data_IF_439041160387
#
_entry.id   IF_439041160387
#
_cell.length_a   1.000
_cell.length_b   1.000
_cell.length_c   1.000
_cell.angle_alpha   90.00
_cell.angle_beta   90.00
_cell.angle_gamma   90.00
#
_symmetry.space_group_name_H-M   'P 1'
#
loop_
_entity.id
_entity.type
_entity.pdbx_description
1 polymer ?
#
# COMPACT_ATOMS: atom_id res chain seq x y z
N UNK A 1 8.71 88.10 -17.59
CA UNK A 1 8.68 88.57 -15.88
C UNK A 1 8.62 89.91 -15.74
N UNK A 2 7.87 90.58 -15.08
CA UNK A 2 8.35 92.12 -14.88
C UNK A 2 9.25 91.90 -13.06
N UNK A 3 10.23 92.09 -12.92
CA UNK A 3 11.10 91.40 -11.73
C UNK A 3 10.76 92.60 -10.99
N UNK A 4 11.13 92.85 -9.77
CA UNK A 4 10.86 93.68 -8.74
C UNK A 4 12.32 94.78 -9.19
N UNK A 5 12.99 94.60 -9.30
CA UNK A 5 14.01 95.52 -10.35
C UNK A 5 13.32 96.45 -11.13
N UNK A 6 13.20 96.17 -12.09
CA UNK A 6 12.48 96.39 -13.53
C UNK A 6 11.19 97.61 -13.15
N UNK A 7 10.35 97.28 -12.09
CA UNK A 7 9.54 98.22 -11.29
C UNK A 7 10.75 99.57 -10.29
N UNK A 8 11.57 99.10 -9.83
CA UNK A 8 11.91 100.18 -8.86
C UNK A 8 13.11 101.08 -10.15
N UNK A 9 13.94 100.77 -10.88
CA UNK A 9 14.55 101.38 -11.90
C UNK A 9 13.38 102.27 -13.24
N UNK A 10 11.98 101.92 -13.30
CA UNK A 10 10.50 102.62 -13.76
C UNK A 10 10.47 103.28 -12.72
N UNK A 11 10.27 103.54 -11.51
CA UNK A 11 9.94 104.15 -10.54
C UNK A 11 11.14 105.45 -10.55
N UNK A 12 12.20 105.09 -10.28
CA UNK A 12 13.60 105.74 -10.23
C UNK A 12 13.70 106.86 -11.37
N UNK A 13 13.72 106.08 -13.02
CA UNK A 13 13.51 106.80 -14.11
C UNK A 13 12.59 107.81 -14.10
N UNK A 14 11.37 107.25 -13.27
CA UNK A 14 9.95 108.95 -13.63
C UNK A 14 10.14 109.77 -12.47
N UNK A 15 11.08 109.22 -11.74
CA UNK A 15 11.29 110.11 -10.29
C UNK A 15 12.35 111.16 -11.18
N UNK A 16 13.23 111.10 -12.00
CA UNK A 16 14.48 111.50 -12.18
C UNK A 16 13.84 112.36 -13.52
N UNK A 17 13.25 111.91 -14.41
CA UNK A 17 12.33 112.69 -15.54
C UNK A 17 11.35 113.67 -14.68
N UNK A 18 10.82 113.72 -13.62
CA UNK A 18 9.87 114.55 -12.99
C UNK A 18 10.98 116.01 -12.25
N UNK A 19 11.97 115.49 -11.42
CA UNK A 19 13.18 116.43 -11.05
C UNK A 19 13.54 117.29 -12.30
N UNK A 20 14.00 117.04 -13.21
CA UNK A 20 14.81 117.73 -14.80
C UNK A 20 13.62 118.45 -15.03
N UNK A 21 12.26 118.55 -14.75
CA UNK A 21 11.27 119.58 -15.57
C UNK A 21 11.89 120.92 -15.21
N UNK A 22 12.12 121.78 -16.15
CA UNK A 22 12.80 123.23 -15.46
C UNK A 22 12.02 124.01 -15.23
N UNK A 23 11.84 124.57 -14.15
CA UNK A 23 10.86 125.95 -13.86
C UNK A 23 10.89 127.22 -14.70
N UNK A 24 10.38 126.87 -15.91
CA UNK A 24 10.13 128.11 -16.87
C UNK A 24 8.88 128.73 -16.43
N UNK A 25 9.18 130.13 -15.99
CA UNK A 25 7.86 130.92 -16.09
C UNK A 25 6.96 131.21 -17.51
N UNK A 26 6.21 130.29 -17.50
CA UNK A 26 4.97 130.20 -18.06
C UNK A 26 4.12 129.13 -18.81
N UNK A 27 3.99 128.11 -17.67
CA UNK A 27 3.28 126.81 -18.24
C UNK A 27 2.02 127.25 -18.39
N UNK A 28 1.32 127.14 -19.45
CA UNK A 28 0.10 126.92 -19.76
C UNK A 28 -1.06 126.16 -18.26
N UNK A 29 -2.15 126.92 -18.16
CA UNK A 29 -2.93 125.76 -17.62
C UNK A 29 -3.23 124.48 -18.06
N UNK A 30 -3.41 124.29 -19.47
CA UNK A 30 -3.41 123.02 -20.11
C UNK A 30 -2.25 122.11 -19.87
N UNK A 31 -1.15 122.60 -19.64
CA UNK A 31 -0.05 122.19 -19.59
C UNK A 31 0.26 120.96 -18.23
N UNK A 32 -0.49 122.25 -16.89
CA UNK A 32 -0.58 121.93 -15.47
C UNK A 32 -1.65 120.73 -15.47
N UNK A 33 -3.30 121.09 -16.35
CA UNK A 33 -4.03 119.65 -16.24
C UNK A 33 -3.96 118.42 -17.13
N UNK A 34 -2.19 118.78 -17.81
CA UNK A 34 -2.05 117.07 -18.26
C UNK A 34 -1.44 116.49 -17.64
N UNK A 35 -0.24 117.22 -17.04
CA UNK A 35 0.89 116.58 -16.23
C UNK A 35 -0.14 116.50 -14.65
N UNK A 36 -1.28 116.56 -14.43
CA UNK A 36 -1.82 116.22 -13.30
C UNK A 36 -2.74 115.20 -13.47
N UNK A 37 -3.20 114.68 -15.07
CA UNK A 37 -4.23 113.63 -15.29
C UNK A 37 -2.48 112.70 -15.39
N UNK A 38 -1.96 112.58 -15.96
CA UNK A 38 -0.72 112.08 -16.15
C UNK A 38 -0.67 111.36 -14.74
N UNK A 39 -0.16 112.57 -13.49
CA UNK A 39 0.41 112.06 -12.18
C UNK A 39 -0.51 110.71 -11.93
N UNK A 40 -1.93 111.01 -12.07
CA UNK A 40 -3.20 110.86 -11.83
C UNK A 40 -2.73 109.09 -11.87
N UNK A 41 -2.99 108.97 -13.36
CA UNK A 41 -2.96 107.55 -14.13
C UNK A 41 -1.58 106.57 -13.95
N UNK A 42 -0.69 107.37 -13.67
CA UNK A 42 0.75 106.72 -12.60
C UNK A 42 0.50 106.40 -11.82
N UNK A 43 0.02 107.27 -10.87
CA UNK A 43 -0.87 106.89 -9.34
C UNK A 43 -1.52 105.11 -9.40
N UNK A 44 -2.43 105.58 -9.83
CA UNK A 44 -3.51 104.36 -10.48
C UNK A 44 -2.46 102.85 -10.94
N UNK A 45 -1.83 103.27 -11.76
CA UNK A 45 -0.36 102.22 -12.50
C UNK A 45 0.04 101.34 -11.31
N UNK A 46 0.53 102.69 -10.47
CA UNK A 46 1.19 102.05 -9.25
C UNK A 46 0.33 101.02 -7.93
N UNK A 47 -0.89 101.84 -7.90
CA UNK A 47 -1.54 100.74 -7.03
C UNK A 47 -1.92 99.41 -7.73
N UNK A 48 -2.17 99.17 -8.81
CA UNK A 48 -2.61 97.74 -9.56
C UNK A 48 -1.55 97.30 -9.50
N UNK A 49 -0.10 97.54 -9.89
CA UNK A 49 1.14 96.97 -9.70
C UNK A 49 1.13 96.76 -7.77
N UNK A 50 1.11 97.44 -7.19
CA UNK A 50 1.52 96.91 -5.53
C UNK A 50 0.17 95.83 -5.27
N UNK A 51 -1.01 95.49 -5.89
CA UNK A 51 -1.92 94.84 -5.62
C UNK A 51 -1.83 93.63 -6.48
N UNK A 52 -0.63 93.74 -7.69
CA UNK A 52 -0.39 92.06 -8.34
C UNK A 52 0.73 91.45 -7.14
N UNK A 53 1.97 92.40 -6.75
CA UNK A 53 3.07 91.83 -6.14
C UNK A 53 2.22 91.27 -5.48
N UNK A 54 1.06 91.67 -4.50
CA UNK A 54 0.65 91.17 -2.83
C UNK A 54 -0.02 89.72 -2.96
N UNK A 55 -0.72 90.08 -4.28
CA UNK A 55 -2.00 88.73 -4.85
C UNK A 55 0.09 87.79 -5.02
N UNK A 56 0.82 88.02 -5.68
CA UNK A 56 1.94 87.31 -6.06
C UNK A 56 2.62 86.45 -5.08
N UNK A 57 2.85 87.41 -3.75
CA UNK A 57 3.67 86.67 -2.22
C UNK A 57 2.28 86.08 -1.67
N UNK A 58 1.18 86.15 -2.18
CA UNK A 58 -0.18 85.26 -1.44
C UNK A 58 0.51 84.28 -1.78
N UNK A 59 0.35 84.01 -3.60
CA UNK A 59 0.48 83.06 -4.32
C UNK A 59 1.74 82.40 -3.74
N UNK A 60 2.70 82.77 -3.61
CA UNK A 60 3.92 82.02 -3.28
C UNK A 60 3.92 81.47 -2.16
N UNK A 61 3.57 82.23 -0.69
CA UNK A 61 3.60 82.34 0.46
C UNK A 61 2.52 80.28 0.53
N UNK A 62 1.54 80.54 -0.29
CA UNK A 62 0.75 79.47 -0.44
C UNK A 62 1.36 78.04 -1.03
N UNK A 63 2.25 78.09 -2.17
CA UNK A 63 2.98 76.92 -2.79
C UNK A 63 3.87 76.61 -1.52
N UNK A 64 4.33 77.51 -0.99
CA UNK A 64 5.77 77.12 0.31
C UNK A 64 4.57 76.32 1.42
N UNK A 65 3.93 76.55 1.71
CA UNK A 65 3.25 75.88 2.36
C UNK A 65 2.48 74.65 2.03
N UNK A 66 1.77 74.64 0.85
CA UNK A 66 1.41 73.25 0.13
C UNK A 66 2.90 72.04 0.09
N UNK A 67 3.95 72.77 -0.28
CA UNK A 67 5.13 71.88 -0.69
C UNK A 67 5.81 71.30 1.04
N UNK A 68 5.53 72.31 2.03
CA UNK A 68 6.17 71.72 3.48
C UNK A 68 4.91 70.97 4.28
N UNK A 69 3.14 71.07 3.61
CA UNK A 69 2.82 70.18 4.34
C UNK A 69 2.70 68.72 3.04
N UNK A 70 3.18 68.86 1.77
CA UNK A 70 3.33 67.61 0.74
C UNK A 70 4.97 67.18 1.54
N UNK A 71 5.80 67.62 2.16
CA UNK A 71 6.94 67.14 2.81
C UNK A 71 7.09 66.57 3.72
N UNK A 72 6.13 66.81 4.75
CA UNK A 72 5.38 66.35 5.94
C UNK A 72 4.61 64.92 5.82
N UNK A 73 3.62 64.82 5.04
CA UNK A 73 3.43 63.95 4.28
C UNK A 73 4.20 62.69 4.11
N UNK A 74 4.82 62.96 3.17
CA UNK A 74 5.85 62.53 2.38
C UNK A 74 6.62 61.36 3.60
N UNK A 75 7.14 62.24 4.65
CA UNK A 75 8.00 61.89 5.72
C UNK A 75 6.97 60.84 6.78
N UNK A 76 5.96 61.54 7.33
CA UNK A 76 4.89 60.37 7.57
C UNK A 76 4.64 59.44 7.19
N UNK A 77 4.56 58.89 5.92
CA UNK A 77 4.94 57.73 4.83
C UNK A 77 5.82 57.18 4.89
N UNK A 78 6.86 57.84 4.77
CA UNK A 78 8.24 56.92 5.14
C UNK A 78 7.97 56.04 6.33
N UNK A 79 7.79 57.06 7.63
CA UNK A 79 8.05 56.66 8.49
C UNK A 79 7.14 55.19 9.15
N UNK A 80 5.78 55.14 8.59
CA UNK A 80 4.48 54.21 8.69
C UNK A 80 5.38 52.94 7.61
N UNK A 81 5.71 53.24 6.36
CA UNK A 81 6.40 52.17 5.72
C UNK A 81 7.80 51.17 6.26
N UNK A 82 8.48 52.06 7.06
CA UNK A 82 9.64 51.65 8.08
C UNK A 82 8.96 50.97 9.12
N UNK A 83 8.40 51.34 9.71
CA UNK A 83 7.35 50.53 10.88
C UNK A 83 6.80 49.68 10.74
N UNK A 84 5.73 49.36 9.54
CA UNK A 84 5.93 47.37 8.88
C UNK A 84 6.28 47.27 8.34
N UNK A 85 7.82 47.49 7.88
CA UNK A 85 8.79 46.62 7.64
C UNK A 85 9.50 45.98 8.51
N UNK A 86 9.31 46.53 9.85
CA UNK A 86 10.36 46.37 11.35
C UNK A 86 9.62 44.92 11.66
N UNK A 87 8.06 45.47 11.78
CA UNK A 87 6.95 44.89 12.52
C UNK A 87 7.25 43.73 11.49
N UNK A 88 7.00 43.50 10.33
CA UNK A 88 7.32 42.36 9.21
C UNK A 88 8.69 41.18 9.72
N UNK A 89 9.66 42.18 9.58
CA UNK A 89 10.77 41.69 9.74
C UNK A 89 11.06 40.64 11.24
N UNK A 90 10.40 41.19 12.44
CA UNK A 90 9.74 40.66 13.41
C UNK A 90 9.11 39.41 13.67
N UNK A 91 8.15 39.41 13.13
CA UNK A 91 7.65 38.52 12.40
C UNK A 91 7.91 37.56 12.02
N UNK A 92 8.66 37.65 10.66
CA UNK A 92 9.42 36.18 10.35
C UNK A 92 10.70 35.64 11.04
N UNK A 93 11.13 36.28 12.06
CA UNK A 93 12.18 36.03 12.99
C UNK A 93 11.55 35.15 14.12
N UNK A 94 10.17 35.66 14.27
CA UNK A 94 9.56 34.65 15.35
C UNK A 94 9.35 33.71 14.73
N UNK A 95 8.44 33.70 13.43
CA UNK A 95 8.29 32.45 12.51
C UNK A 95 9.46 31.70 12.23
N UNK A 96 10.41 32.24 11.61
CA UNK A 96 11.59 31.36 11.89
C UNK A 96 12.20 30.48 12.85
N UNK A 97 12.17 31.07 14.56
CA UNK A 97 12.62 30.60 15.83
C UNK A 97 11.85 29.55 15.86
N UNK A 98 10.46 29.50 15.45
CA UNK A 98 9.26 28.54 15.83
C UNK A 98 9.31 27.20 15.07
N UNK A 99 9.68 27.39 13.58
CA UNK A 99 10.51 26.23 12.69
C UNK A 99 11.57 25.41 12.94
N UNK A 100 12.59 26.00 13.62
CA UNK A 100 13.44 25.45 14.07
C UNK A 100 13.20 24.69 15.15
N UNK A 101 12.91 25.37 15.90
CA UNK A 101 11.78 24.35 17.26
C UNK A 101 11.07 23.56 16.89
N UNK A 102 10.58 23.32 16.20
CA UNK A 102 9.87 22.47 15.23
C UNK A 102 10.81 20.78 14.84
N UNK A 103 11.78 22.16 14.55
CA UNK A 103 12.71 20.57 13.74
C UNK A 103 13.66 19.90 14.30
N UNK A 104 14.14 20.74 15.32
CA UNK A 104 14.62 19.99 17.10
C UNK A 104 14.08 18.46 17.38
N UNK A 105 12.59 19.31 17.62
CA UNK A 105 11.52 18.53 17.86
C UNK A 105 11.66 16.94 17.16
N UNK A 106 11.36 17.03 15.57
CA UNK A 106 11.13 16.14 14.53
C UNK A 106 12.79 15.27 14.77
N UNK A 107 13.98 15.97 14.91
CA UNK A 107 14.83 15.67 15.08
C UNK A 107 15.18 14.58 15.92
N UNK A 108 14.49 14.81 17.42
CA UNK A 108 14.59 14.18 18.52
C UNK A 108 13.70 12.60 18.35
N UNK A 109 12.45 13.16 17.75
CA UNK A 109 11.14 11.96 17.61
C UNK A 109 12.09 10.86 16.43
N UNK A 110 13.11 11.61 15.90
CA UNK A 110 13.60 10.44 14.50
C UNK A 110 14.65 9.50 15.31
N UNK A 111 15.53 10.25 16.40
CA UNK A 111 16.09 9.20 17.10
C UNK A 111 15.81 8.45 18.06
N UNK A 112 14.65 8.70 18.67
CA UNK A 112 13.63 7.84 19.63
C UNK A 112 13.25 6.64 18.43
N UNK A 113 12.22 7.14 17.53
CA UNK A 113 12.55 5.95 16.25
C UNK A 113 13.53 4.87 15.61
N UNK A 114 14.55 5.38 16.00
CA UNK A 114 15.85 4.72 15.43
C UNK A 114 15.91 3.50 16.46
N UNK A 115 16.30 4.55 17.60
CA UNK A 115 16.57 3.46 19.14
C UNK A 115 15.68 2.52 19.10
N UNK A 116 14.17 2.46 18.70
CA UNK A 116 13.11 1.24 18.79
C UNK A 116 13.05 0.56 18.15
N UNK A 117 13.18 0.79 16.43
CA UNK A 117 14.07 0.33 15.74
C UNK A 117 15.09 -0.91 16.26
N UNK A 118 16.23 -0.44 16.65
CA UNK A 118 17.29 -1.60 17.08
C UNK A 118 17.36 -2.06 17.98
N UNK A 119 16.22 -1.60 19.10
CA UNK A 119 15.54 -2.43 20.04
C UNK A 119 14.75 -3.69 19.73
N UNK A 120 13.84 -3.81 18.25
CA UNK A 120 13.42 -4.65 17.57
C UNK A 120 14.18 -5.71 17.14
N UNK A 121 15.16 -5.23 16.42
CA UNK A 121 16.22 -5.96 15.40
C UNK A 121 16.73 -6.84 16.44
N UNK A 122 17.02 -6.11 17.34
CA UNK A 122 17.92 -7.17 18.87
C UNK A 122 16.58 -8.65 19.26
N UNK A 123 15.62 -7.76 19.56
CA UNK A 123 14.44 -9.18 19.18
C UNK A 123 14.08 -10.45 18.38
N UNK A 124 14.26 -9.66 17.36
CA UNK A 124 13.78 -10.08 15.98
C UNK A 124 14.81 -11.65 16.15
N UNK A 125 16.44 -11.13 16.74
CA UNK A 125 17.71 -11.93 16.47
C UNK A 125 17.57 -12.79 17.61
N UNK A 126 17.03 -12.53 18.78
CA UNK A 126 17.14 -13.11 19.93
C UNK A 126 15.63 -14.59 19.67
N UNK A 127 14.66 -13.89 18.87
CA UNK A 127 13.68 -14.85 18.62
C UNK A 127 14.34 -16.04 17.42
N UNK A 128 14.91 -15.11 16.74
CA UNK A 128 15.06 -16.37 15.78
C UNK A 128 16.07 -17.10 16.63
N UNK A 129 17.18 -16.92 17.33
CA UNK A 129 18.03 -17.81 17.95
C UNK A 129 17.12 -18.99 18.85
N UNK A 130 16.28 -18.42 19.35
CA UNK A 130 15.53 -19.37 20.23
C UNK A 130 14.29 -20.25 19.38
N UNK A 131 13.79 -20.23 18.21
CA UNK A 131 13.12 -20.51 16.74
C UNK A 131 14.42 -21.74 16.38
N UNK A 132 16.12 -21.62 16.38
CA UNK A 132 16.83 -22.44 15.78
C UNK A 132 16.77 -23.65 17.15
N UNK A 133 17.00 -22.99 18.45
CA UNK A 133 16.98 -23.86 19.95
C UNK A 133 15.20 -25.10 19.65
N UNK A 134 14.51 -24.21 19.13
CA UNK A 134 13.70 -25.51 19.50
C UNK A 134 13.40 -26.32 18.04
N UNK A 135 13.71 -25.54 17.22
CA UNK A 135 13.81 -26.72 15.97
C UNK A 135 15.04 -27.49 16.05
N UNK A 136 15.94 -27.72 17.08
CA UNK A 136 17.19 -28.57 17.27
C UNK A 136 16.55 -29.64 17.84
N UNK A 137 16.12 -29.04 19.23
CA UNK A 137 15.02 -30.21 20.30
C UNK A 137 13.99 -30.65 19.72
N UNK A 138 13.55 -30.73 18.53
CA UNK A 138 12.12 -31.18 17.83
C UNK A 138 12.58 -32.03 16.96
N UNK A 139 14.20 -31.94 16.41
CA UNK A 139 14.63 -33.05 16.00
C UNK A 139 15.51 -34.29 16.75
N UNK A 140 15.89 -33.54 17.51
CA UNK A 140 16.45 -34.60 18.83
C UNK A 140 15.45 -35.46 19.62
N UNK A 141 14.16 -34.94 19.44
CA UNK A 141 12.98 -35.73 20.35
C UNK A 141 12.45 -36.77 19.11
N UNK A 142 12.52 -36.32 17.87
CA UNK A 142 12.28 -36.89 16.39
C UNK A 142 13.11 -38.09 16.50
N UNK A 143 14.52 -38.09 16.58
CA UNK A 143 15.16 -39.26 16.85
C UNK A 143 15.42 -40.21 17.95
N UNK A 144 14.93 -39.31 19.08
CA UNK A 144 14.60 -40.26 19.99
C UNK A 144 13.27 -40.85 19.87
N UNK A 145 12.49 -40.25 19.13
CA UNK A 145 10.61 -41.53 19.16
C UNK A 145 11.14 -42.29 17.75
N UNK A 146 11.70 -42.48 17.01
CA UNK A 146 12.16 -43.67 15.96
C UNK A 146 13.29 -44.09 16.99
N UNK A 147 14.17 -44.42 17.79
CA UNK A 147 15.03 -45.09 18.23
C UNK A 147 13.83 -45.77 19.76
N UNK A 148 12.86 -45.57 20.01
CA UNK A 148 11.78 -45.70 20.75
C UNK A 148 11.32 -46.96 20.12
N UNK A 149 10.78 -46.45 18.90
CA UNK A 149 9.85 -46.97 17.87
C UNK A 149 10.53 -48.38 17.47
N UNK A 150 12.14 -48.49 17.26
CA UNK A 150 12.92 -49.44 16.79
C UNK A 150 12.98 -50.02 18.06
N UNK A 151 13.53 -49.99 19.26
CA UNK A 151 13.63 -50.95 20.36
C UNK A 151 11.85 -51.60 20.15
N UNK A 152 11.15 -50.98 20.47
CA UNK A 152 9.55 -51.49 20.50
C UNK A 152 9.49 -52.90 19.36
N UNK A 153 9.56 -52.42 18.19
CA UNK A 153 9.47 -53.16 16.94
C UNK A 153 10.39 -54.37 16.92
N UNK A 154 11.88 -54.18 17.02
CA UNK A 154 12.54 -55.82 17.33
C UNK A 154 11.92 -56.31 18.73
N UNK A 155 11.56 -55.43 20.09
CA UNK A 155 10.96 -56.38 20.74
C UNK A 155 9.75 -57.18 20.74
N UNK A 156 8.86 -56.75 19.30
CA UNK A 156 7.62 -57.04 19.05
C UNK A 156 7.81 -58.21 17.48
N UNK A 157 9.33 -58.04 17.11
CA UNK A 157 9.41 -59.15 16.05
C UNK A 157 9.85 -60.53 16.90
N UNK A 158 10.63 -60.84 17.77
CA UNK A 158 9.94 -61.73 18.50
C UNK A 158 8.54 -62.42 18.66
N UNK A 159 7.89 -61.43 18.17
CA UNK A 159 6.28 -61.80 17.61
C UNK A 159 5.53 -61.81 16.55
N UNK A 160 5.85 -62.48 15.59
CA UNK A 160 5.30 -62.68 13.97
C UNK A 160 4.31 -61.42 14.07
N UNK A 161 4.62 -60.59 13.65
CA UNK A 161 3.27 -59.45 13.15
C UNK A 161 3.01 -59.30 11.99
N UNK A 162 2.31 -60.17 11.35
CA UNK A 162 1.55 -60.34 9.85
C UNK A 162 1.22 -58.68 9.56
N UNK A 163 1.83 -58.73 8.38
CA UNK A 163 1.37 -57.78 7.40
C UNK A 163 0.25 -57.69 7.13
N UNK A 164 -0.14 -56.24 7.10
CA UNK A 164 -1.57 -56.11 7.29
C UNK A 164 -1.86 -57.15 5.46
N UNK A 165 -2.90 -57.93 5.35
CA UNK A 165 -3.34 -58.46 4.31
C UNK A 165 -4.86 -57.47 3.78
N UNK A 166 -5.48 -56.64 3.08
CA UNK A 166 -6.34 -56.86 2.96
C UNK A 166 -6.90 -57.76 2.09
N UNK A 167 -8.08 -58.52 2.37
CA UNK A 167 -8.49 -59.70 1.60
C UNK A 167 -9.96 -58.94 1.39
N UNK A 168 -10.12 -59.25 -0.09
CA UNK A 168 -11.79 -58.81 -0.29
C UNK A 168 -12.26 -59.80 -1.08
N UNK A 169 -13.44 -60.25 -0.88
CA UNK A 169 -14.21 -61.18 -1.03
C UNK A 169 -15.80 -60.34 -1.83
N UNK A 170 -16.04 -60.74 -3.05
CA UNK A 170 -16.95 -60.58 -3.59
C UNK A 170 -18.34 -61.56 -3.26
N UNK A 171 -19.75 -60.80 -2.84
CA UNK A 171 -20.67 -61.43 -2.43
C UNK A 171 -21.69 -61.74 -3.28
N UNK A 172 -23.17 -62.62 -3.31
CA UNK A 172 -23.78 -62.81 -4.34
C UNK A 172 -24.66 -61.47 -3.46
N UNK A 173 -25.11 -60.68 -4.39
CA UNK A 173 -26.35 -59.54 -4.56
C UNK A 173 -27.91 -60.41 -3.67
N UNK A 174 -27.57 -60.29 -2.38
CA UNK A 174 -28.93 -60.35 -1.59
C UNK A 174 -29.08 -60.47 -0.39
N UNK A 175 -27.22 -60.38 0.17
CA UNK A 175 -27.68 -61.11 1.70
C UNK A 175 -27.04 -59.82 2.44
N UNK A 176 -28.13 -59.23 3.57
CA UNK A 176 -27.81 -57.98 3.87
C UNK A 176 -26.78 -57.88 5.49
N UNK A 177 -25.84 -56.43 4.91
CA UNK A 177 -25.21 -55.69 5.88
C UNK A 177 -23.52 -56.71 5.95
N UNK A 178 -22.76 -56.77 5.20
CA UNK A 178 -21.43 -57.22 5.75
C UNK A 178 -20.65 -55.77 5.79
N UNK A 179 -19.88 -55.43 6.69
CA UNK A 179 -19.09 -54.63 7.14
C UNK A 179 -17.67 -55.12 6.70
N UNK A 180 -16.79 -54.35 5.81
CA UNK A 180 -15.24 -55.17 5.30
C UNK A 180 -14.81 -53.93 6.44
N UNK A 181 -13.37 -54.78 6.81
CA UNK A 181 -12.79 -54.10 7.94
C UNK A 181 -11.30 -54.30 7.36
N UNK A 182 -10.42 -53.09 6.99
CA UNK A 182 -8.95 -53.57 6.49
C UNK A 182 -8.54 -52.54 7.79
N UNK A 183 -7.41 -53.51 7.84
CA UNK A 183 -6.19 -52.81 9.21
C UNK A 183 -5.15 -52.12 8.24
N UNK A 184 -4.40 -50.92 8.87
CA UNK A 184 -3.32 -50.78 8.07
C UNK A 184 -2.34 -50.70 9.42
N UNK A 185 -1.20 -50.04 9.25
CA UNK A 185 -0.22 -49.58 10.19
C UNK A 185 -0.77 -48.26 10.84
N UNK A 186 -1.33 -47.10 10.40
CA UNK A 186 -1.68 -46.11 10.78
C UNK A 186 -2.77 -46.20 10.94
N UNK A 187 -4.07 -47.23 11.47
CA UNK A 187 -5.09 -47.44 12.10
C UNK A 187 -6.02 -48.25 10.91
N UNK A 188 -7.10 -48.13 11.52
CA UNK A 188 -8.57 -49.10 10.85
C UNK A 188 -9.12 -48.19 9.41
N UNK A 189 -8.87 -48.99 8.34
CA UNK A 189 -9.37 -48.61 6.84
C UNK A 189 -11.06 -48.98 7.48
N UNK A 190 -12.32 -48.16 7.27
CA UNK A 190 -13.54 -48.57 6.99
C UNK A 190 -13.76 -48.79 5.82
N UNK A 191 -14.12 -49.99 5.46
CA UNK A 191 -13.93 -49.87 3.91
C UNK A 191 -15.97 -49.83 3.67
N UNK A 192 -16.72 -48.96 3.58
CA UNK A 192 -17.76 -48.52 3.56
C UNK A 192 -18.80 -48.61 2.19
N UNK A 193 -19.56 -49.55 2.28
CA UNK A 193 -20.56 -49.84 1.28
C UNK A 193 -20.80 -49.25 -0.33
N UNK A 194 -19.57 -48.88 -0.95
CA UNK A 194 -20.06 -47.87 -2.62
C UNK A 194 -21.23 -48.89 -2.70
N UNK A 195 -22.38 -48.33 -2.70
CA UNK A 195 -23.15 -49.22 -3.32
C UNK A 195 -24.74 -47.68 -3.84
N UNK A 196 -25.17 -47.58 -5.24
CA UNK A 196 -26.04 -46.63 -5.33
C UNK A 196 -26.92 -47.19 -4.22
N UNK A 197 -27.16 -45.48 -3.22
CA UNK A 197 -28.19 -45.50 -1.77
C UNK A 197 -29.54 -46.16 -2.11
N UNK A 198 -30.17 -46.74 -3.29
CA UNK A 198 -31.45 -47.04 -3.63
C UNK A 198 -31.47 -48.88 -4.14
N UNK A 199 -29.97 -49.02 -4.76
CA UNK A 199 -29.67 -50.27 -5.15
C UNK A 199 -30.41 -51.75 -4.53
N UNK A 200 -30.99 -52.61 -4.89
CA UNK A 200 -31.53 -53.51 -4.06
C UNK A 200 -30.56 -54.48 -3.74
N UNK A 201 -29.49 -54.54 -4.44
CA UNK A 201 -28.42 -55.54 -4.28
C UNK A 201 -27.13 -54.81 -4.70
N UNK A 202 -26.45 -53.83 -3.60
CA UNK A 202 -25.38 -53.81 -4.02
C UNK A 202 -24.10 -54.57 -3.67
N UNK A 203 -23.65 -54.93 -5.25
CA UNK A 203 -22.05 -55.26 -4.95
C UNK A 203 -20.69 -54.70 -4.58
N UNK A 204 -20.00 -55.67 -3.39
CA UNK A 204 -19.22 -54.57 -2.84
C UNK A 204 -18.01 -55.21 -3.76
N UNK A 205 -17.38 -54.16 -4.78
CA UNK A 205 -16.13 -54.47 -5.01
C UNK A 205 -15.23 -53.12 -4.59
N UNK A 206 -15.20 -53.01 -3.95
CA UNK A 206 -14.27 -51.50 -3.70
C UNK A 206 -13.85 -50.98 -2.33
N UNK A 207 -12.60 -50.67 -2.72
CA UNK A 207 -11.61 -49.84 -1.01
C UNK A 207 -11.77 -48.79 -1.53
N UNK A 208 -12.30 -48.46 0.17
CA UNK A 208 -12.68 -46.57 -0.32
C UNK A 208 -11.72 -46.46 0.80
N UNK A 209 -10.99 -45.08 0.65
CA UNK A 209 -10.22 -44.48 1.70
C UNK A 209 -10.56 -43.14 1.76
N UNK A 210 -10.65 -42.09 2.89
CA UNK A 210 -10.62 -41.19 3.42
C UNK A 210 -9.16 -40.72 3.31
N UNK A 211 -8.90 -39.16 2.97
CA UNK A 211 -8.18 -38.38 3.24
C UNK A 211 -8.42 -37.09 3.60
N UNK A 212 -7.78 -37.07 4.72
CA UNK A 212 -7.90 -35.14 5.31
C UNK A 212 -7.78 -34.33 4.38
N UNK A 213 -8.07 -34.13 3.10
CA UNK A 213 -7.93 -32.24 2.44
C UNK A 213 -6.18 -33.10 2.05
N UNK A 214 -5.42 -33.67 1.88
CA UNK A 214 -4.38 -33.34 1.25
C UNK A 214 -3.79 -33.50 -0.16
N UNK A 215 -2.98 -32.73 -0.31
CA UNK A 215 -2.34 -32.06 -1.44
C UNK A 215 -1.89 -33.88 -1.65
N UNK A 216 -1.64 -34.82 -2.85
CA UNK A 216 -1.07 -35.79 -3.79
C UNK A 216 0.07 -35.03 -4.87
N UNK A 217 -0.24 -33.69 -5.22
CA UNK A 217 0.11 -33.93 -6.57
C UNK A 217 2.10 -33.51 -6.46
N UNK A 218 2.55 -33.48 -5.40
CA UNK A 218 3.93 -34.00 -5.04
C UNK A 218 4.59 -35.70 -5.47
N UNK A 219 3.95 -36.56 -5.63
CA UNK A 219 3.92 -37.92 -5.77
C UNK A 219 3.74 -37.79 -7.42
N UNK A 220 4.59 -38.97 -7.98
CA UNK A 220 4.23 -39.35 -9.68
C UNK A 220 3.52 -40.60 -8.99
N UNK A 221 3.50 -41.29 -8.47
CA UNK A 221 2.46 -42.42 -9.02
C UNK A 221 1.27 -42.96 -7.40
N UNK A 222 0.59 -43.23 -7.98
CA UNK A 222 -0.10 -44.56 -7.06
C UNK A 222 0.51 -45.56 -7.11
N UNK A 223 0.85 -46.44 -6.07
CA UNK A 223 0.78 -48.03 -6.13
C UNK A 223 0.46 -48.14 -5.63
N UNK A 224 0.17 -49.83 -5.64
CA UNK A 224 -0.10 -51.14 -4.80
C UNK A 224 0.54 -52.47 -5.21
N UNK A 225 0.20 -53.35 -4.54
CA UNK A 225 0.47 -54.96 -4.58
C UNK A 225 -0.69 -55.69 -4.69
N UNK A 226 -1.07 -56.36 -5.89
CA UNK A 226 -1.85 -57.09 -5.84
C UNK A 226 -1.84 -58.65 -6.14
N UNK A 227 -2.34 -59.91 -5.96
CA UNK A 227 -2.53 -60.91 -6.57
C UNK A 227 -4.01 -61.39 -6.53
N UNK A 228 -4.65 -62.89 -7.14
CA UNK A 228 -5.65 -63.26 -7.53
C UNK A 228 -5.58 -64.73 -6.11
N UNK A 229 -6.22 -64.98 -5.75
CA UNK A 229 -6.70 -66.70 -5.37
C UNK A 229 -6.58 -67.52 -6.21
N UNK A 230 -5.25 -68.19 -6.51
CA UNK A 230 -4.83 -69.26 -7.07
C UNK A 230 -5.96 -70.49 -7.60
N UNK A 231 -6.89 -70.71 -6.57
CA UNK A 231 -8.15 -71.83 -6.30
C UNK A 231 -8.97 -71.27 -7.07
N UNK A 232 -9.46 -69.72 -7.23
CA UNK A 232 -10.49 -69.65 -7.80
C UNK A 232 -10.52 -68.87 -8.87
N UNK A 233 -9.63 -68.85 -9.63
CA UNK A 233 -9.69 -69.18 -11.54
C UNK A 233 -9.68 -68.17 -12.29
N UNK A 234 -9.96 -66.87 -11.52
CA UNK A 234 -10.24 -65.95 -12.47
C UNK A 234 -9.39 -64.36 -12.62
N UNK A 235 -9.10 -63.50 -13.59
CA UNK A 235 -8.83 -62.52 -14.19
C UNK A 235 -9.59 -61.19 -13.36
N UNK A 236 -9.15 -60.78 -12.35
CA UNK A 236 -10.02 -59.24 -11.60
C UNK A 236 -9.15 -58.43 -12.25
N UNK A 237 -9.96 -57.72 -12.77
CA UNK A 237 -9.50 -56.18 -13.16
C UNK A 237 -9.91 -54.73 -11.77
N UNK A 238 -9.05 -54.11 -11.93
CA UNK A 238 -9.03 -52.58 -11.49
C UNK A 238 -9.47 -51.45 -11.74
N UNK A 239 -10.35 -50.54 -11.15
CA UNK A 239 -10.53 -49.14 -11.65
C UNK A 239 -9.81 -48.69 -10.55
N UNK A 240 -8.75 -47.79 -10.56
CA UNK A 240 -8.89 -46.57 -9.80
C UNK A 240 -9.80 -45.46 -9.81
N UNK A 241 -10.56 -44.69 -8.91
CA UNK A 241 -10.73 -43.41 -8.78
C UNK A 241 -10.62 -42.43 -7.79
N UNK A 242 -10.17 -41.38 -8.04
CA UNK A 242 -9.86 -40.03 -7.04
C UNK A 242 -10.79 -39.08 -7.09
N UNK A 243 -11.40 -38.72 -5.72
CA UNK A 243 -12.01 -37.31 -5.49
C UNK A 243 -11.66 -36.38 -4.81
N UNK A 244 -11.86 -35.31 -5.41
CA UNK A 244 -11.64 -33.72 -4.31
C UNK A 244 -12.84 -33.77 -3.67
N UNK A 245 -14.29 -34.50 -3.41
CA UNK A 245 -14.90 -33.70 -3.14
C UNK A 245 -16.53 -33.11 -4.04
N UNK A 246 -15.84 -32.54 -5.30
CA UNK A 246 -16.51 -31.75 -5.85
C UNK A 246 -16.74 -32.28 -7.30
N UNK A 247 -17.71 -33.34 -7.55
CA UNK A 247 -18.09 -34.15 -8.21
C UNK A 247 -17.46 -34.69 -9.46
N UNK A 248 -16.15 -34.34 -9.40
CA UNK A 248 -15.14 -34.73 -10.09
C UNK A 248 -13.93 -36.04 -9.94
N UNK A 249 -14.32 -36.93 -10.48
CA UNK A 249 -13.89 -38.08 -10.52
C UNK A 249 -13.09 -38.62 -11.90
N UNK A 250 -11.81 -38.92 -11.85
CA UNK A 250 -10.75 -38.97 -12.17
C UNK A 250 -10.79 -40.27 -12.45
N UNK A 251 -10.72 -41.14 -13.12
CA UNK A 251 -11.10 -42.47 -13.72
C UNK A 251 -9.76 -43.60 -14.00
N UNK A 252 -8.97 -43.95 -14.19
CA UNK A 252 -8.08 -44.88 -14.45
C UNK A 252 -7.78 -46.47 -15.18
N UNK A 253 -7.08 -46.75 -16.14
CA UNK A 253 -7.25 -48.38 -16.57
C UNK A 253 -7.56 -49.65 -15.28
N UNK A 254 -8.34 -50.36 -16.42
CA UNK A 254 -8.28 -51.42 -16.10
C UNK A 254 -7.24 -53.00 -16.07
N UNK A 255 -6.22 -53.21 -15.02
CA UNK A 255 -5.40 -53.92 -15.15
C UNK A 255 -5.83 -55.30 -14.45
N UNK A 256 -5.40 -56.48 -15.63
CA UNK A 256 -5.70 -57.79 -15.04
C UNK A 256 -4.94 -58.84 -13.93
N UNK A 257 -5.32 -59.09 -12.57
CA UNK A 257 -4.27 -59.28 -11.75
C UNK A 257 -4.24 -61.07 -12.12
N UNK A 258 -3.17 -61.49 -11.78
CA UNK A 258 -2.60 -63.00 -11.79
C UNK A 258 -2.87 -63.56 -10.08
N UNK A 259 -2.72 -64.97 -10.31
CA UNK A 259 -2.16 -65.48 -9.00
C UNK A 259 -0.69 -65.29 -8.10
N UNK A 260 0.07 -64.52 -8.85
CA UNK A 260 1.43 -63.99 -8.59
C UNK A 260 1.45 -62.70 -7.83
N UNK A 261 1.96 -62.18 -6.95
CA UNK A 261 2.27 -60.54 -6.52
C UNK A 261 2.76 -59.73 -7.57
N UNK A 262 1.52 -58.42 -8.19
CA UNK A 262 2.02 -57.79 -9.23
C UNK A 262 2.13 -56.25 -8.84
N UNK A 263 3.00 -55.53 -8.80
CA UNK A 263 3.37 -54.14 -8.76
C UNK A 263 2.28 -53.60 -9.70
N UNK A 264 1.39 -52.82 -9.31
CA UNK A 264 0.47 -51.66 -9.69
C UNK A 264 1.61 -50.62 -9.77
N UNK A 265 1.39 -49.24 -10.72
CA UNK A 265 2.15 -47.98 -10.63
C UNK A 265 0.90 -47.31 -11.30
N UNK A 266 0.35 -46.44 -11.01
CA UNK A 266 -0.96 -45.11 -11.78
C UNK A 266 -0.05 -44.17 -11.89
N UNK A 267 0.34 -43.53 -13.32
CA UNK A 267 0.66 -42.41 -12.69
C UNK A 267 -0.76 -41.21 -12.32
N UNK A 268 -0.31 -40.31 -11.46
CA UNK A 268 -0.72 -39.24 -10.99
C UNK A 268 -1.73 -38.31 -12.34
N UNK A 269 -0.39 -37.71 -13.06
CA UNK A 269 -0.82 -37.09 -13.97
C UNK A 269 -2.10 -37.78 -14.95
N UNK A 270 -2.09 -38.79 -14.85
CA UNK A 270 -3.40 -38.87 -15.90
C UNK A 270 -4.63 -38.30 -15.13
N UNK A 271 -4.75 -38.00 -13.67
CA UNK A 271 -5.74 -37.60 -13.25
C UNK A 271 -5.92 -36.27 -13.36
N UNK A 272 -4.49 -35.39 -13.53
CA UNK A 272 -4.79 -34.33 -13.29
C UNK A 272 -5.18 -33.30 -13.78
N UNK A 273 -6.12 -33.40 -15.04
CA UNK A 273 -6.82 -33.37 -16.16
C UNK A 273 -8.39 -33.17 -15.69
N UNK A 274 -8.86 -34.11 -14.36
CA UNK A 274 -10.08 -34.08 -14.14
C UNK A 274 -10.27 -33.69 -12.80
N UNK A 275 -8.82 -33.94 -11.83
CA UNK A 275 -9.22 -34.18 -10.25
C UNK A 275 -7.61 -33.04 -10.29
N UNK A 276 -8.08 -32.17 -9.03
CA UNK A 276 -7.04 -31.06 -8.56
C UNK A 276 -6.65 -31.85 -7.55
N UNK A 277 -4.76 -32.18 -7.93
CA UNK A 277 -4.22 -33.08 -6.94
C UNK A 277 -3.77 -32.34 -6.00
N UNK A 278 -3.91 -31.07 -5.63
CA UNK A 278 -3.69 -30.45 -4.42
C UNK A 278 -4.42 -30.39 -3.56
N UNK A 279 -5.43 -31.03 -3.92
CA UNK A 279 -6.41 -31.76 -2.51
C UNK A 279 -7.36 -33.03 -3.07
N UNK A 280 -6.65 -33.85 -2.18
CA UNK A 280 -7.73 -35.18 -2.69
C UNK A 280 -8.36 -35.60 -1.57
N UNK A 281 -9.76 -35.70 -1.45
CA UNK A 281 -10.88 -35.99 -0.51
C UNK A 281 -10.95 -37.91 -0.27
N UNK A 282 -10.40 -38.51 -1.18
CA UNK A 282 -10.88 -39.66 -1.80
C UNK A 282 -10.30 -40.54 -2.57
N UNK A 283 -9.98 -41.59 -2.20
CA UNK A 283 -9.40 -43.12 -3.38
C UNK A 283 -10.26 -43.65 -3.23
N UNK A 284 -10.26 -44.65 -4.32
CA UNK A 284 -11.34 -45.52 -4.47
C UNK A 284 -10.83 -46.57 -5.24
N UNK A 285 -10.33 -48.10 -5.01
CA UNK A 285 -10.18 -48.89 -5.56
C UNK A 285 -11.28 -49.86 -6.21
N UNK A 286 -11.77 -49.90 -6.84
CA UNK A 286 -12.79 -51.15 -7.52
C UNK A 286 -12.23 -52.14 -8.17
N UNK A 287 -12.42 -52.98 -7.88
CA UNK A 287 -12.19 -54.56 -8.79
C UNK A 287 -13.38 -55.08 -9.37
N UNK A 288 -13.38 -54.33 -10.81
CA UNK A 288 -14.09 -54.88 -11.91
C UNK A 288 -14.08 -56.02 -12.52
N UNK A 289 -15.05 -56.77 -13.62
CA UNK A 289 -14.91 -57.87 -14.26
C UNK A 289 -15.11 -58.95 -13.06
N UNK A 290 -15.63 -58.56 -11.84
CA UNK A 290 -15.97 -60.19 -10.97
C UNK A 290 -17.51 -60.69 -11.68
N UNK A 291 -16.84 -62.06 -11.99
CA UNK A 291 -18.39 -63.08 -12.46
C UNK A 291 -18.67 -63.62 -11.31
N UNK A 292 -17.93 -63.84 -10.59
CA UNK A 292 -18.54 -65.46 -9.33
C UNK A 292 -18.44 -64.33 -8.13
N UNK A 293 -19.56 -64.91 -7.22
CA UNK A 293 -19.18 -64.74 -5.99
C UNK A 293 -18.39 -64.49 -4.76
N UNK A 294 -17.47 -65.53 -5.63
CA UNK A 294 -16.13 -65.95 -4.93
C UNK A 294 -15.03 -66.04 -5.06
N UNK A 295 -14.64 -64.52 -6.09
CA UNK A 295 -13.26 -64.40 -6.13
C UNK A 295 -12.68 -63.67 -4.93
N UNK A 296 -11.16 -63.52 -4.61
CA UNK A 296 -10.57 -63.11 -3.44
C UNK A 296 -9.28 -62.88 -3.90
N UNK A 297 -9.31 -60.99 -3.73
CA UNK A 297 -7.96 -60.62 -4.30
C UNK A 297 -7.41 -59.98 -3.06
N UNK A 298 -6.32 -59.76 -2.91
CA UNK A 298 -5.06 -59.69 -1.78
C UNK A 298 -4.48 -58.48 -2.03
N UNK A 299 -4.43 -57.18 -1.29
CA UNK A 299 -4.20 -56.30 -1.79
C UNK A 299 -3.11 -55.99 -0.84
N UNK A 300 -1.54 -55.09 -0.63
CA UNK A 300 -1.09 -55.06 -0.01
C UNK A 300 0.05 -53.28 -0.73
N UNK A 301 0.60 -53.12 0.40
CA UNK A 301 2.01 -52.23 0.25
C UNK A 301 0.91 -50.71 -0.73
N UNK A 302 -0.01 -50.36 -0.31
CA UNK A 302 -0.91 -48.89 -0.78
C UNK A 302 -0.34 -47.89 -0.60
N UNK A 303 0.52 -47.20 -1.50
CA UNK A 303 1.36 -45.51 -1.25
C UNK A 303 1.07 -45.16 -2.26
N UNK A 304 1.91 -43.87 -2.01
CA UNK A 304 2.22 -42.86 -3.30
C UNK A 304 3.41 -42.68 -3.41
N UNK A 305 4.00 -42.71 -4.48
CA UNK A 305 5.53 -42.44 -4.60
C UNK A 305 6.32 -41.56 -5.72
N UNK A 306 7.50 -41.28 -5.30
CA UNK A 306 7.87 -40.37 -6.03
C UNK A 306 8.95 -40.22 -7.03
N UNK A 307 9.01 -41.85 -7.62
CA UNK A 307 9.73 -42.39 -8.13
C UNK A 307 9.00 -43.06 -9.74
#
# INVERSE_FOLDING_TARGET
>A
QITPQIIKEAVSLAQDQLKNIPAEPGLSQSQLREAETRLKQLNEQLDQLKKHKEKTQAGQAKLEQLWLERQREWQAKQERASGLLQSTRKALSNCESSFWEKVKEHEKLLAELKSTQEELERQHLEITGKKSELAALLEETKQVKESVLFYSLEKSISDSVKKPVVKLKARQPGINRAVLTAYTFEGEIKIDPVGDYGSPNPIYNAIRAFHRKRGVGKYKDFTFCAKGDRKRGHPAEFRVELSNGTANIGRHHRVTITDSWQKFAIPLEEFSSIVNLSFISEITLFLDGIMDADEITYIKDICFSHR
#
